data_IF_023031485258
#
_entry.id   IF_023031485258
#
_cell.length_a   1.000
_cell.length_b   1.000
_cell.length_c   1.000
_cell.angle_alpha   90.00
_cell.angle_beta   90.00
_cell.angle_gamma   90.00
#
_symmetry.space_group_name_H-M   'P 1'
#
loop_
_entity.id
_entity.type
_entity.pdbx_description
1 polymer ?
#
# COMPACT_ATOMS: atom_id res chain seq x y z
N UNK A 1 8.65 -15.90 12.43
CA UNK A 1 10.15 -16.16 11.77
C UNK A 1 10.59 -17.40 12.67
N UNK A 2 10.41 -17.97 13.58
CA UNK A 2 10.54 -19.51 14.30
C UNK A 2 10.02 -20.69 13.99
N UNK A 3 10.00 -21.36 13.66
CA UNK A 3 9.69 -22.59 12.98
C UNK A 3 8.56 -23.13 14.44
N UNK A 4 9.01 -22.90 15.47
CA UNK A 4 8.20 -23.20 16.56
C UNK A 4 6.78 -22.81 17.21
N UNK A 5 7.29 -21.47 16.77
CA UNK A 5 6.16 -20.02 16.52
C UNK A 5 4.88 -20.74 15.64
N UNK A 6 5.38 -20.91 14.26
CA UNK A 6 4.84 -21.37 13.20
C UNK A 6 3.65 -22.94 13.71
N UNK A 7 4.22 -23.69 14.42
CA UNK A 7 4.02 -24.69 14.47
C UNK A 7 2.81 -24.54 15.94
N UNK A 8 3.34 -23.74 16.60
CA UNK A 8 2.10 -23.39 17.70
C UNK A 8 1.19 -23.19 17.30
N UNK A 9 0.81 -21.67 16.70
CA UNK A 9 0.11 -21.12 15.91
C UNK A 9 -0.96 -21.76 15.16
N UNK A 10 -0.59 -22.70 13.89
CA UNK A 10 -1.27 -24.00 13.18
C UNK A 10 -1.91 -24.58 14.35
N UNK A 11 -1.48 -25.50 15.07
CA UNK A 11 -1.95 -25.68 16.14
C UNK A 11 -3.30 -25.39 17.06
N UNK A 12 -3.05 -23.80 17.21
CA UNK A 12 -3.86 -23.20 18.10
C UNK A 12 -4.93 -23.17 16.85
N UNK A 13 -5.02 -22.57 15.96
CA UNK A 13 -6.11 -21.84 14.93
C UNK A 13 -6.61 -23.60 14.55
N UNK A 14 -6.34 -24.57 14.20
CA UNK A 14 -6.52 -26.04 14.27
C UNK A 14 -7.66 -25.87 15.12
N UNK A 15 -7.10 -26.37 16.66
CA UNK A 15 -8.22 -26.46 17.77
C UNK A 15 -8.96 -25.66 18.03
N UNK A 16 -9.24 -24.19 17.12
CA UNK A 16 -10.70 -23.36 17.43
C UNK A 16 -11.06 -23.88 16.07
N UNK A 17 -10.86 -24.21 14.98
CA UNK A 17 -11.67 -24.91 14.36
C UNK A 17 -12.37 -26.06 14.58
N UNK A 18 -11.56 -26.74 15.32
CA UNK A 18 -12.08 -28.21 15.81
C UNK A 18 -13.47 -27.70 16.34
N UNK A 19 -13.31 -26.75 17.46
CA UNK A 19 -14.14 -26.36 18.10
C UNK A 19 -15.43 -25.61 17.67
N UNK A 20 -15.25 -24.98 16.41
CA UNK A 20 -16.45 -23.89 15.39
C UNK A 20 -17.76 -24.77 15.77
N UNK A 21 -18.98 -24.30 16.16
CA UNK A 21 -20.45 -24.86 16.13
C UNK A 21 -20.79 -25.18 14.76
N UNK A 22 -21.07 -26.40 13.86
CA UNK A 22 -21.49 -26.81 13.43
C UNK A 22 -22.71 -25.84 11.96
N UNK A 23 -22.97 -24.73 12.89
CA UNK A 23 -23.69 -23.80 12.34
C UNK A 23 -23.47 -22.45 11.84
N UNK A 24 -21.88 -22.63 12.59
CA UNK A 24 -21.46 -21.14 11.89
C UNK A 24 -20.59 -21.18 10.20
N UNK A 25 -20.54 -22.55 10.35
CA UNK A 25 -19.65 -22.85 8.56
C UNK A 25 -20.49 -22.43 7.64
N UNK A 26 -21.76 -22.34 7.66
CA UNK A 26 -23.53 -22.00 6.96
C UNK A 26 -23.68 -20.88 7.25
N UNK A 27 -23.43 -20.20 8.59
CA UNK A 27 -23.83 -18.99 9.08
C UNK A 27 -23.36 -17.73 8.03
N UNK A 28 -24.50 -16.63 7.88
CA UNK A 28 -24.11 -15.39 6.73
C UNK A 28 -22.47 -14.77 6.51
N UNK A 29 -21.88 -14.10 5.52
CA UNK A 29 -20.77 -13.78 5.22
C UNK A 29 -20.20 -13.18 6.65
N UNK A 30 -20.47 -12.29 7.64
CA UNK A 30 -20.22 -11.51 8.33
C UNK A 30 -19.88 -12.16 9.42
N UNK A 31 -20.55 -13.55 9.90
CA UNK A 31 -20.48 -14.36 10.94
C UNK A 31 -18.99 -15.23 10.65
N UNK A 32 -19.07 -16.42 9.33
CA UNK A 32 -17.77 -16.56 8.70
C UNK A 32 -16.90 -15.84 9.00
N UNK A 33 -16.82 -14.68 8.96
CA UNK A 33 -15.39 -13.80 8.73
C UNK A 33 -15.18 -13.33 10.23
N UNK A 34 -16.12 -12.44 10.79
CA UNK A 34 -15.84 -12.10 12.37
C UNK A 34 -15.10 -13.60 13.08
N UNK A 35 -15.87 -15.04 12.82
CA UNK A 35 -14.93 -15.90 13.49
C UNK A 35 -13.93 -16.33 13.13
N UNK A 36 -13.08 -16.06 11.95
CA UNK A 36 -12.01 -16.23 10.97
C UNK A 36 -11.05 -15.09 11.35
N UNK A 37 -11.76 -13.33 11.77
CA UNK A 37 -10.87 -12.69 11.76
C UNK A 37 -10.45 -12.80 13.30
N UNK A 38 -11.20 -12.85 14.26
CA UNK A 38 -11.36 -13.16 15.86
C UNK A 38 -10.12 -14.42 15.67
N UNK A 39 -10.34 -15.43 15.35
CA UNK A 39 -9.47 -16.70 15.41
C UNK A 39 -8.19 -16.31 15.09
N UNK A 40 -7.62 -15.67 14.06
CA UNK A 40 -6.15 -15.22 13.74
C UNK A 40 -5.95 -14.45 14.33
N UNK A 41 -6.66 -13.59 15.07
CA UNK A 41 -5.95 -12.01 15.57
C UNK A 41 -5.88 -13.05 17.14
N UNK A 42 -6.54 -13.36 17.93
CA UNK A 42 -6.66 -13.98 19.18
C UNK A 42 -5.57 -15.14 19.32
N UNK A 43 -5.15 -15.83 18.78
CA UNK A 43 -4.18 -16.60 18.10
C UNK A 43 -2.81 -16.18 18.02
N UNK A 44 -2.72 -14.61 17.48
CA UNK A 44 -1.80 -14.09 17.20
C UNK A 44 -0.98 -13.53 18.46
N UNK A 45 -2.30 -12.98 19.05
CA UNK A 45 -1.92 -12.43 20.08
C UNK A 45 -1.43 -12.85 21.82
N UNK A 46 -1.67 -14.50 21.09
CA UNK A 46 -1.56 -15.53 22.67
C UNK A 46 -0.48 -16.24 22.14
N UNK A 47 -0.05 -16.50 20.87
CA UNK A 47 2.01 -16.66 20.16
C UNK A 47 2.82 -16.02 19.89
N UNK A 48 2.20 -15.21 20.12
CA UNK A 48 3.43 -13.48 19.59
C UNK A 48 3.05 -12.35 20.15
N UNK A 49 2.49 -12.41 20.77
CA UNK A 49 2.19 -11.09 21.67
C UNK A 49 1.56 -10.03 21.05
N UNK A 50 1.52 -8.52 21.70
CA UNK A 50 1.20 -7.26 21.12
C UNK A 50 2.62 -6.75 21.76
N UNK A 51 3.21 -5.74 20.49
CA UNK A 51 3.84 -4.48 20.90
C UNK A 51 3.17 -3.65 21.45
N UNK A 52 3.40 -3.41 22.74
CA UNK A 52 3.06 -2.13 23.38
C UNK A 52 3.38 -1.02 23.25
N UNK A 53 2.58 -0.13 22.35
CA UNK A 53 3.34 1.72 21.86
C UNK A 53 2.95 1.70 20.68
N UNK A 54 3.28 2.91 19.98
CA UNK A 54 3.69 3.24 18.39
C UNK A 54 4.74 3.11 18.10
N UNK A 55 4.50 1.93 16.89
CA UNK A 55 5.85 1.89 16.36
C UNK A 55 6.67 2.97 16.06
N UNK A 56 7.63 3.18 16.94
CA UNK A 56 8.85 3.86 16.28
C UNK A 56 9.18 3.13 14.86
N UNK A 57 9.38 4.37 13.98
CA UNK A 57 9.77 4.73 12.23
C UNK A 57 10.91 3.52 12.38
N UNK A 58 10.30 2.02 12.04
CA UNK A 58 11.92 1.50 12.27
C UNK A 58 12.68 1.40 11.09
N UNK A 59 11.68 2.48 10.15
CA UNK A 59 12.47 3.01 8.54
C UNK A 59 13.61 3.79 8.21
N UNK A 60 13.98 4.49 9.20
CA UNK A 60 15.02 5.39 9.31
C UNK A 60 15.76 4.84 10.18
N UNK A 61 16.78 4.23 9.46
CA UNK A 61 17.73 3.76 10.36
C UNK A 61 18.44 4.75 11.67
N UNK A 62 18.71 6.09 10.77
CA UNK A 62 19.33 7.22 11.56
C UNK A 62 18.62 8.21 12.30
N UNK A 63 16.90 7.74 12.43
CA UNK A 63 16.04 8.61 13.18
C UNK A 63 16.16 7.90 14.52
N UNK A 64 16.57 9.32 15.84
CA UNK A 64 16.08 8.99 16.53
C UNK A 64 15.09 10.17 17.74
N UNK A 65 15.07 10.07 18.96
CA UNK A 65 14.24 10.80 19.86
C UNK A 65 15.24 12.52 19.46
N UNK A 66 16.12 13.02 19.49
CA UNK A 66 16.88 14.04 19.43
C UNK A 66 15.98 14.30 18.08
N UNK A 67 16.18 13.78 17.12
CA UNK A 67 16.15 14.27 15.41
C UNK A 67 14.61 14.86 15.65
N UNK A 68 13.56 13.89 16.21
CA UNK A 68 12.23 13.88 16.15
C UNK A 68 11.98 15.25 17.13
N UNK A 69 12.36 15.83 18.05
CA UNK A 69 12.20 16.87 18.75
C UNK A 69 12.65 18.08 17.95
N UNK A 70 13.62 17.98 17.45
CA UNK A 70 14.07 19.68 16.47
C UNK A 70 13.25 19.23 15.34
N UNK A 71 12.80 17.85 14.64
CA UNK A 71 11.56 18.33 13.64
C UNK A 71 10.11 18.43 13.80
N UNK A 72 10.04 17.95 15.05
CA UNK A 72 8.47 18.47 16.11
C UNK A 72 8.54 20.07 16.21
N UNK A 73 10.02 20.81 16.24
CA UNK A 73 9.71 22.43 16.67
C UNK A 73 9.82 23.28 15.53
N UNK A 74 10.59 22.22 14.47
CA UNK A 74 10.51 23.22 13.05
C UNK A 74 9.32 23.49 12.93
N UNK A 75 8.35 22.07 13.05
CA UNK A 75 7.02 21.94 12.65
C UNK A 75 5.67 23.32 13.08
N UNK A 76 6.26 23.27 14.85
CA UNK A 76 5.31 24.23 15.22
C UNK A 76 5.80 25.63 14.86
N UNK A 77 7.14 25.58 14.33
CA UNK A 77 7.76 27.59 14.38
C UNK A 77 6.99 27.18 12.97
N UNK A 78 6.98 26.54 12.14
CA UNK A 78 6.07 27.09 10.16
C UNK A 78 5.03 27.12 10.52
N UNK A 79 3.93 26.32 11.46
CA UNK A 79 2.78 26.48 11.85
C UNK A 79 2.25 28.82 12.24
N UNK A 80 3.39 28.80 13.37
CA UNK A 80 3.36 30.09 13.70
C UNK A 80 4.11 31.19 12.44
N UNK A 81 4.76 30.58 11.76
CA UNK A 81 5.50 31.70 10.43
C UNK A 81 3.79 31.89 9.88
N UNK A 82 3.30 30.77 9.34
CA UNK A 82 2.54 30.71 8.43
C UNK A 82 1.08 31.82 8.70
N UNK A 83 1.11 31.22 10.05
CA UNK A 83 -0.04 32.17 10.68
C UNK A 83 0.06 33.87 10.95
N UNK A 84 1.44 34.13 11.07
CA UNK A 84 2.11 35.34 10.96
C UNK A 84 1.67 35.97 9.62
N UNK A 85 2.20 35.33 8.13
CA UNK A 85 2.06 35.72 6.90
C UNK A 85 0.45 36.25 6.70
N UNK A 86 -0.41 36.07 7.50
CA UNK A 86 -2.01 36.60 7.47
C UNK A 86 -2.40 37.98 8.27
N UNK A 87 -1.06 38.06 9.12
CA UNK A 87 -0.93 39.33 10.00
C UNK A 87 -0.44 40.82 9.04
N UNK A 88 -1.22 41.51 9.85
CA UNK A 88 -0.87 43.10 9.39
C UNK A 88 0.70 42.89 9.77
N UNK A 89 1.10 43.07 10.15
CA UNK A 89 2.34 43.07 11.42
C UNK A 89 3.81 42.85 10.80
N UNK A 90 4.70 43.44 9.71
CA UNK A 90 5.64 42.74 9.02
C UNK A 90 6.89 42.67 10.26
N UNK A 91 6.76 43.16 11.15
CA UNK A 91 7.72 42.56 12.32
C UNK A 91 7.73 41.25 12.81
N UNK A 92 6.40 40.92 13.50
CA UNK A 92 6.17 39.61 14.22
C UNK A 92 6.25 38.31 12.55
N UNK A 93 6.36 38.71 11.81
CA UNK A 93 6.54 38.22 10.70
C UNK A 93 8.08 37.56 9.99
N UNK A 94 8.56 38.56 9.90
CA UNK A 94 10.06 38.86 10.18
C UNK A 94 10.73 38.24 11.31
N UNK A 95 10.21 37.97 12.15
CA UNK A 95 10.83 37.37 13.78
C UNK A 95 10.25 35.41 13.43
N UNK A 96 9.17 35.29 13.63
CA UNK A 96 8.56 34.31 13.09
C UNK A 96 9.45 33.60 12.32
N UNK A 97 9.98 34.37 10.87
CA UNK A 97 10.63 33.52 9.93
C UNK A 97 11.88 33.21 10.36
N UNK A 98 12.92 34.13 10.72
CA UNK A 98 13.83 33.85 11.51
C UNK A 98 13.84 32.73 12.53
N UNK A 99 13.02 32.78 13.36
CA UNK A 99 13.08 32.02 14.34
C UNK A 99 12.60 30.20 13.88
N UNK A 100 12.36 30.29 12.92
CA UNK A 100 11.34 29.18 11.96
C UNK A 100 12.73 29.15 10.91
N UNK A 101 13.45 29.72 9.72
CA UNK A 101 15.28 29.67 9.64
C UNK A 101 16.23 28.61 10.60
N UNK A 102 15.97 29.15 12.50
CA UNK A 102 16.86 28.55 12.48
C UNK A 102 16.74 27.27 13.19
N UNK A 103 14.99 27.13 13.38
CA UNK A 103 14.53 25.72 13.76
C UNK A 103 15.06 24.77 12.66
N UNK A 104 14.98 25.09 11.25
CA UNK A 104 14.94 24.51 10.26
C UNK A 104 16.79 24.27 9.98
N UNK A 105 17.36 24.78 9.98
CA UNK A 105 18.88 24.64 9.93
C UNK A 105 19.56 23.76 11.17
N UNK A 106 18.61 23.84 12.90
CA UNK A 106 19.04 23.37 13.94
C UNK A 106 18.33 21.34 13.39
N UNK A 107 17.49 21.57 12.88
CA UNK A 107 16.58 20.03 12.48
C UNK A 107 17.64 19.52 10.97
N UNK A 108 18.31 20.47 10.12
CA UNK A 108 18.43 19.81 9.08
C UNK A 108 20.05 19.28 9.66
N UNK A 109 21.22 20.15 10.48
CA UNK A 109 22.19 19.81 11.36
C UNK A 109 21.71 18.28 12.10
N UNK A 110 20.80 18.35 12.97
CA UNK A 110 20.49 17.33 13.72
C UNK A 110 20.16 15.75 12.38
N UNK A 111 19.84 16.22 11.89
CA UNK A 111 19.37 15.11 10.73
C UNK A 111 21.10 14.40 10.18
N UNK A 112 21.60 15.23 9.87
CA UNK A 112 23.40 14.95 9.13
C UNK A 112 24.26 13.99 10.13
N UNK A 113 24.06 14.75 11.31
CA UNK A 113 25.26 14.20 12.89
C UNK A 113 24.53 12.97 13.02
N UNK A 114 22.86 12.27 13.20
CA UNK A 114 22.64 11.20 13.22
C UNK A 114 23.00 10.80 12.15
N UNK A 115 22.50 10.42 10.94
CA UNK A 115 23.35 10.30 10.32
C UNK A 115 24.67 9.64 9.74
N UNK A 116 25.33 10.57 10.25
CA UNK A 116 26.89 10.36 10.48
C UNK A 116 27.14 9.35 11.28
N UNK A 117 26.67 9.62 12.38
CA UNK A 117 27.30 8.43 13.72
C UNK A 117 26.47 7.00 13.19
N UNK A 118 25.23 7.14 12.78
CA UNK A 118 24.81 5.59 12.55
C UNK A 118 25.63 4.81 10.95
N UNK A 119 26.29 5.87 10.43
CA UNK A 119 27.34 5.22 9.38
C UNK A 119 28.63 4.80 9.91
N UNK A 120 29.32 5.82 10.41
CA UNK A 120 30.20 5.25 11.46
C UNK A 120 29.75 3.82 12.20
N UNK A 121 29.01 3.70 12.82
CA UNK A 121 28.50 2.55 13.50
C UNK A 121 28.74 1.37 12.46
N UNK A 122 27.83 1.50 11.36
CA UNK A 122 27.71 0.78 10.52
C UNK A 122 28.85 0.38 9.98
N UNK A 123 29.87 1.17 9.37
CA UNK A 123 31.28 1.03 9.28
C UNK A 123 32.36 -0.21 10.17
N UNK A 124 31.98 0.40 11.21
CA UNK A 124 32.62 -0.26 12.38
C UNK A 124 32.55 -1.68 12.46
N UNK A 125 31.00 -2.03 12.43
CA UNK A 125 30.79 -3.71 11.92
C UNK A 125 30.69 -4.26 11.21
N UNK A 126 31.25 -3.79 9.84
CA UNK A 126 31.72 -4.15 8.45
C UNK A 126 32.75 -4.88 8.93
N UNK A 127 33.77 -4.60 9.52
CA UNK A 127 35.28 -5.44 9.87
C UNK A 127 35.10 -6.57 10.48
N UNK A 128 34.15 -6.94 11.23
CA UNK A 128 33.96 -8.55 11.13
C UNK A 128 33.07 -8.93 10.75
N UNK A 129 34.09 -10.36 9.84
CA UNK A 129 33.37 -11.78 9.14
C UNK A 129 31.92 -12.04 9.34
N UNK A 130 31.31 -10.97 7.91
CA UNK A 130 30.35 -12.09 7.71
C UNK A 130 29.20 -11.11 6.69
N UNK A 131 28.38 -11.30 5.73
CA UNK A 131 27.27 -11.17 4.97
C UNK A 131 27.63 -9.99 3.59
N UNK A 132 27.88 -9.82 2.48
CA UNK A 132 28.08 -9.91 1.44
C UNK A 132 26.33 -9.20 1.10
N UNK A 133 25.61 -9.94 1.74
CA UNK A 133 24.08 -9.19 1.30
C UNK A 133 23.99 -8.89 2.40
N UNK A 134 24.33 -8.38 3.58
CA UNK A 134 23.96 -6.53 4.32
C UNK A 134 24.51 -5.90 3.84
N UNK A 135 25.96 -5.66 3.15
CA UNK A 135 26.15 -4.64 2.60
C UNK A 135 25.24 -4.13 1.51
N UNK A 136 24.96 -5.19 0.44
CA UNK A 136 23.86 -4.98 -0.69
C UNK A 136 22.68 -4.42 -0.21
N UNK A 137 21.94 -5.07 0.63
CA UNK A 137 20.57 -4.47 1.55
C UNK A 137 20.85 -3.49 2.26
N UNK A 138 21.98 -2.39 2.94
CA UNK A 138 22.19 -1.34 3.12
C UNK A 138 22.43 -0.51 1.89
N UNK A 139 22.95 -1.02 0.94
CA UNK A 139 23.41 -0.07 0.00
C UNK A 139 22.09 0.52 -0.70
N UNK A 140 20.93 -0.87 -1.09
CA UNK A 140 19.67 -0.90 -1.34
C UNK A 140 19.07 -0.03 -0.32
N UNK A 141 19.07 0.11 0.53
CA UNK A 141 18.02 0.64 1.60
C UNK A 141 18.33 2.41 1.83
N UNK A 142 20.13 2.95 1.36
CA UNK A 142 20.49 4.48 1.47
C UNK A 142 19.97 4.72 -0.09
N UNK A 143 20.02 4.16 -1.03
CA UNK A 143 19.26 4.47 -2.38
C UNK A 143 17.89 4.41 -2.17
N UNK A 144 17.36 4.06 -1.39
CA UNK A 144 15.83 3.71 -1.40
C UNK A 144 15.57 5.10 -0.18
N UNK A 145 16.10 5.13 0.39
CA UNK A 145 16.15 6.10 1.34
C UNK A 145 16.30 7.92 0.69
N UNK A 146 17.05 8.14 -0.30
CA UNK A 146 17.41 8.71 -0.89
C UNK A 146 16.45 9.38 -1.77
N UNK A 147 15.38 8.53 -2.06
CA UNK A 147 14.16 8.62 -3.23
C UNK A 147 12.60 8.32 -2.11
N UNK A 148 12.77 8.35 -1.01
CA UNK A 148 11.18 8.57 -0.36
C UNK A 148 11.67 10.09 0.27
N UNK A 149 11.37 10.97 -0.65
CA UNK A 149 10.78 12.42 0.45
C UNK A 149 9.90 11.70 1.02
N UNK A 150 9.53 11.65 1.97
CA UNK A 150 8.12 11.23 3.12
C UNK A 150 7.91 12.68 2.85
N UNK A 151 7.09 13.08 2.08
CA UNK A 151 6.41 14.24 1.52
C UNK A 151 5.90 14.86 3.46
N UNK A 152 6.66 16.29 3.92
CA UNK A 152 6.58 17.01 4.62
C UNK A 152 5.09 16.80 5.20
N UNK A 153 4.73 16.60 5.98
CA UNK A 153 2.86 16.14 6.92
C UNK A 153 2.46 17.64 6.80
N UNK A 154 2.29 18.44 5.73
CA UNK A 154 1.87 19.99 5.23
C UNK A 154 1.39 19.17 3.83
N UNK A 155 0.04 20.19 3.19
CA UNK A 155 -0.66 20.10 1.99
C UNK A 155 -1.17 21.01 1.88
N UNK A 156 -1.59 21.45 0.57
CA UNK A 156 -2.45 22.52 -0.14
C UNK A 156 -3.53 22.12 -0.26
N UNK A 157 -4.83 23.07 0.37
CA UNK A 157 -6.20 23.55 0.49
C UNK A 157 -6.37 24.07 -1.18
N UNK A 158 -7.79 23.46 -1.57
CA UNK A 158 -7.93 23.95 -2.82
C UNK A 158 -8.02 25.31 -2.70
N UNK A 159 -7.89 26.67 -1.92
CA UNK A 159 -8.12 27.87 -1.61
C UNK A 159 -6.72 28.25 -1.40
N UNK A 160 -5.70 27.64 -1.39
CA UNK A 160 -4.19 27.78 -1.78
C UNK A 160 -3.55 27.63 0.20
N UNK A 161 -4.25 27.63 0.85
CA UNK A 161 -3.88 27.37 2.31
C UNK A 161 -2.64 26.61 2.80
N UNK A 162 -1.89 26.67 3.32
CA UNK A 162 -1.68 25.22 3.55
C UNK A 162 -1.76 24.83 5.44
N UNK A 163 -2.26 23.39 4.96
CA UNK A 163 -2.74 22.40 5.94
C UNK A 163 -1.37 21.91 6.79
N UNK A 164 -1.01 22.48 8.00
CA UNK A 164 0.10 21.94 9.08
C UNK A 164 0.11 21.00 9.71
N UNK A 165 -1.27 21.43 10.99
CA UNK A 165 -1.92 20.54 11.73
C UNK A 165 -2.66 18.90 11.57
N UNK A 166 -2.23 17.94 12.19
CA UNK A 166 -2.73 16.81 11.90
C UNK A 166 -4.05 16.50 11.07
N UNK A 167 -4.96 17.13 11.96
CA UNK A 167 -6.48 17.18 11.28
C UNK A 167 -6.64 17.91 9.96
N UNK A 168 -6.17 18.81 10.16
CA UNK A 168 -6.40 20.03 8.85
C UNK A 168 -5.72 18.78 7.88
N UNK A 169 -4.37 18.35 7.73
CA UNK A 169 -4.28 17.80 6.58
C UNK A 169 -4.91 16.43 6.02
N UNK A 170 -5.39 15.72 7.38
CA UNK A 170 -6.36 14.63 7.12
C UNK A 170 -7.81 15.12 6.25
N UNK A 171 -8.25 16.09 6.76
CA UNK A 171 -8.96 16.90 6.15
C UNK A 171 -8.81 17.36 4.59
N UNK A 172 -7.85 17.63 4.24
CA UNK A 172 -7.33 17.92 2.56
C UNK A 172 -7.54 16.67 2.03
N UNK A 173 -6.95 15.83 2.77
CA UNK A 173 -6.69 14.41 1.79
C UNK A 173 -8.07 13.97 1.83
N UNK A 174 -8.60 13.72 2.57
CA UNK A 174 -10.19 13.21 2.51
C UNK A 174 -10.91 14.04 1.57
N UNK A 175 -11.10 15.41 1.30
CA UNK A 175 -11.75 15.85 0.73
C UNK A 175 -10.98 15.61 -1.10
N UNK A 176 -10.03 15.62 -1.12
CA UNK A 176 -9.55 15.23 -2.27
C UNK A 176 -9.86 13.77 -2.73
N UNK A 177 -9.96 12.92 -1.83
CA UNK A 177 -9.83 11.20 -2.34
C UNK A 177 -11.61 11.37 -2.88
N UNK A 178 -12.62 12.22 -1.70
CA UNK A 178 -13.49 11.99 -1.90
C UNK A 178 -13.83 12.13 -3.46
N UNK A 179 -14.04 13.60 -3.97
CA UNK A 179 -13.84 14.52 -5.21
C UNK A 179 -13.68 13.46 -6.65
N UNK A 180 -11.83 12.65 -5.96
CA UNK A 180 -11.38 11.49 -6.63
C UNK A 180 -12.19 10.70 -7.06
N UNK A 181 -12.90 9.94 -6.38
CA UNK A 181 -13.73 8.40 -6.12
C UNK A 181 -14.81 9.04 -7.13
N UNK A 182 -15.59 10.09 -6.69
CA UNK A 182 -16.89 10.21 -6.96
C UNK A 182 -17.12 11.63 -8.04
N UNK A 183 -16.65 11.69 -8.74
CA UNK A 183 -16.13 12.77 -10.17
C UNK A 183 -17.19 11.95 -11.22
N UNK A 184 -17.90 12.34 -11.60
CA UNK A 184 -19.35 11.30 -12.64
C UNK A 184 -18.57 12.09 -13.93
N UNK A 185 -18.09 11.38 -14.49
CA UNK A 185 -18.19 11.60 -15.99
C UNK A 185 -19.25 11.29 -17.27
N UNK A 186 -19.74 12.32 -17.73
CA UNK A 186 -20.63 12.20 -18.78
C UNK A 186 -19.51 11.19 -20.17
N UNK A 187 -20.33 10.34 -20.43
CA UNK A 187 -20.23 9.03 -21.37
C UNK A 187 -21.33 8.59 -21.96
N UNK A 188 -21.06 8.35 -23.22
CA UNK A 188 -22.06 8.03 -23.68
C UNK A 188 -22.18 6.47 -23.77
N UNK A 189 -23.27 5.88 -22.98
CA UNK A 189 -23.42 4.47 -22.55
C UNK A 189 -24.20 3.90 -24.34
N UNK A 190 -24.49 4.34 -25.49
CA UNK A 190 -24.72 3.75 -26.31
C UNK A 190 -23.58 3.55 -27.53
N UNK A 191 -22.25 4.24 -27.12
CA UNK A 191 -21.28 3.46 -28.24
C UNK A 191 -21.22 2.15 -27.17
N UNK A 192 -21.26 1.12 -26.12
CA UNK A 192 -21.22 0.05 -25.70
C UNK A 192 -22.54 -0.62 -26.38
N UNK A 193 -22.18 -1.80 -26.75
CA UNK A 193 -22.48 -3.00 -27.75
C UNK A 193 -22.31 -4.21 -26.49
N UNK A 194 -23.92 -4.19 -25.75
CA UNK A 194 -24.28 -5.13 -25.13
C UNK A 194 -23.57 -6.69 -25.90
N UNK A 195 -22.93 -7.19 -24.98
CA UNK A 195 -22.12 -8.72 -25.45
C UNK A 195 -23.45 -9.63 -24.52
N UNK A 196 -23.43 -10.67 -25.10
CA UNK A 196 -24.57 -11.55 -24.41
C UNK A 196 -23.93 -12.34 -22.96
N UNK A 197 -24.66 -12.05 -21.84
CA UNK A 197 -23.97 -12.94 -21.16
C UNK A 197 -24.03 -14.39 -20.73
N UNK A 198 -22.43 -14.72 -20.79
CA UNK A 198 -21.95 -15.76 -20.67
C UNK A 198 -21.91 -16.31 -19.35
N UNK A 199 -23.12 -17.42 -19.28
CA UNK A 199 -23.16 -18.10 -17.61
C UNK A 199 -22.00 -18.63 -17.41
N UNK A 200 -21.08 -18.24 -16.76
CA UNK A 200 -19.78 -18.51 -16.01
C UNK A 200 -20.00 -20.02 -14.91
N UNK A 201 -19.48 -20.88 -14.52
CA UNK A 201 -19.40 -21.99 -14.19
C UNK A 201 -19.63 -21.52 -12.23
N UNK A 202 -20.39 -21.41 -11.96
CA UNK A 202 -21.21 -20.98 -10.05
C UNK A 202 -20.66 -22.19 -9.71
N UNK A 203 -19.23 -22.63 -9.90
CA UNK A 203 -18.87 -24.19 -9.09
C UNK A 203 -18.11 -23.20 -7.50
N UNK A 204 -18.22 -23.82 -6.69
CA UNK A 204 -17.55 -23.81 -5.28
C UNK A 204 -16.63 -23.79 -5.41
N UNK A 205 -15.61 -22.48 -4.65
CA UNK A 205 -14.51 -22.42 -4.36
C UNK A 205 -13.87 -23.61 -3.73
N UNK A 206 -12.60 -23.88 -4.50
CA UNK A 206 -12.40 -25.28 -4.09
C UNK A 206 -10.75 -25.17 -2.99
N UNK A 207 -10.78 -25.69 -1.71
CA UNK A 207 -9.28 -25.45 -0.77
C UNK A 207 -8.03 -25.09 -1.30
N UNK A 208 -8.08 -26.22 -2.92
CA UNK A 208 -6.24 -26.20 -3.44
C UNK A 208 -7.12 -24.76 -4.28
N UNK A 209 -7.43 -24.05 -4.69
CA UNK A 209 -7.73 -22.69 -5.35
C UNK A 209 -7.25 -21.52 -4.40
N UNK A 210 -7.78 -21.51 -3.29
CA UNK A 210 -7.64 -20.91 -1.89
C UNK A 210 -6.11 -20.82 -1.45
N UNK A 211 -5.50 -22.27 -1.01
CA UNK A 211 -3.96 -22.63 -1.01
C UNK A 211 -3.19 -22.44 -1.96
N UNK A 212 -3.22 -22.10 -3.28
CA UNK A 212 -2.72 -21.63 -4.57
C UNK A 212 -2.42 -20.35 -4.07
N UNK A 213 -3.61 -19.36 -4.40
CA UNK A 213 -3.61 -18.08 -3.75
C UNK A 213 -2.63 -17.46 -2.45
N UNK A 214 -3.13 -18.23 -1.36
CA UNK A 214 -2.49 -18.03 -0.23
C UNK A 214 -0.44 -18.22 -0.33
N UNK A 215 -0.25 -19.30 -0.93
CA UNK A 215 0.98 -19.10 -1.21
C UNK A 215 1.56 -18.34 -2.29
N UNK A 216 0.90 -17.75 -3.61
CA UNK A 216 1.17 -16.42 -4.54
C UNK A 216 1.65 -15.03 -3.27
N UNK A 217 1.02 -14.88 -1.83
CA UNK A 217 1.07 -14.04 -1.24
C UNK A 217 2.30 -13.44 -0.87
N UNK A 218 2.73 -12.48 -1.05
CA UNK A 218 4.12 -11.75 -0.35
C UNK A 218 3.98 -12.06 1.08
N UNK A 219 5.02 -12.16 1.74
CA UNK A 219 5.13 -11.56 3.58
C UNK A 219 5.40 -10.40 3.94
N UNK A 220 5.30 -10.55 5.40
CA UNK A 220 5.65 -8.98 5.58
C UNK A 220 4.88 -7.61 4.87
N UNK A 221 3.87 -7.91 4.66
CA UNK A 221 2.47 -6.64 4.13
C UNK A 221 2.02 -6.20 4.85
N UNK A 222 1.60 -4.65 4.88
CA UNK A 222 1.07 -4.34 5.91
C UNK A 222 -0.32 -4.45 6.09
N UNK A 223 -1.18 -5.04 6.97
CA UNK A 223 -2.63 -5.14 7.05
C UNK A 223 -3.64 -4.56 6.42
N UNK A 224 -4.31 -4.71 6.23
CA UNK A 224 -5.61 -3.83 5.91
C UNK A 224 -6.70 -3.54 7.23
N UNK A 225 -7.53 -2.51 7.37
CA UNK A 225 -8.22 -2.59 8.85
C UNK A 225 -8.61 -3.16 9.83
N UNK A 226 -8.81 -4.82 9.24
CA UNK A 226 -8.78 -5.75 9.96
C UNK A 226 -7.53 -6.62 11.23
N UNK A 227 -6.57 -5.93 10.35
CA UNK A 227 -5.63 -6.43 11.25
C UNK A 227 -4.74 -7.76 11.09
N UNK A 228 -5.70 -8.32 10.28
CA UNK A 228 -5.36 -9.39 9.18
C UNK A 228 -3.96 -9.64 8.32
N UNK A 229 -3.16 -10.60 8.40
CA UNK A 229 -1.74 -10.31 7.64
C UNK A 229 -1.39 -11.74 7.03
N UNK A 230 -0.73 -11.44 5.72
CA UNK A 230 -0.17 -12.76 4.82
C UNK A 230 0.44 -14.06 5.76
N UNK A 231 1.04 -13.40 6.58
CA UNK A 231 2.00 -13.98 7.37
C UNK A 231 1.18 -15.25 8.17
N UNK A 232 -0.21 -14.36 9.15
CA UNK A 232 -0.95 -15.39 9.17
C UNK A 232 -1.83 -16.15 8.60
N UNK A 233 -2.51 -15.69 7.64
CA UNK A 233 -3.11 -16.71 6.78
C UNK A 233 -2.38 -17.96 6.27
N UNK A 234 -0.86 -17.82 5.87
CA UNK A 234 0.38 -19.22 5.65
C UNK A 234 0.60 -19.58 6.67
N UNK A 235 0.78 -19.29 8.16
CA UNK A 235 1.07 -20.35 9.43
C UNK A 235 -0.11 -20.46 10.09
N UNK A 236 -1.45 -20.35 9.22
CA UNK A 236 -2.86 -21.07 9.86
C UNK A 236 -2.79 -22.63 9.42
N UNK A 237 -2.14 -23.50 8.39
CA UNK A 237 -1.84 -24.33 7.90
C UNK A 237 -3.23 -24.70 7.04
N UNK A 238 -3.54 -25.89 7.06
CA UNK A 238 -4.80 -26.28 6.33
C UNK A 238 -5.77 -25.94 7.21
N UNK A 239 -6.13 -26.11 8.46
CA UNK A 239 -7.36 -25.46 8.84
C UNK A 239 -7.84 -23.93 8.54
N UNK A 240 -6.80 -23.57 8.40
CA UNK A 240 -6.75 -22.15 8.02
C UNK A 240 -7.30 -22.00 6.64
N UNK A 241 -6.82 -22.52 5.90
CA UNK A 241 -7.04 -22.58 4.59
C UNK A 241 -8.30 -23.06 4.40
N UNK A 242 -9.31 -23.58 5.23
CA UNK A 242 -10.41 -24.37 4.87
C UNK A 242 -11.37 -23.48 5.49
N UNK A 243 -11.14 -22.55 6.53
CA UNK A 243 -12.15 -21.89 7.10
C UNK A 243 -12.17 -20.28 5.72
N UNK A 244 -10.03 -19.67 5.42
CA UNK A 244 -11.00 -18.86 4.66
C UNK A 244 -11.33 -19.68 3.05
N UNK A 245 -11.51 -20.78 2.57
CA UNK A 245 -12.06 -21.41 1.52
C UNK A 245 -14.19 -21.12 1.87
N UNK A 246 -14.14 -21.42 3.05
CA UNK A 246 -15.67 -21.02 3.60
C UNK A 246 -16.00 -19.56 3.81
N UNK A 247 -14.77 -18.60 4.24
CA UNK A 247 -15.69 -17.11 4.04
C UNK A 247 -15.41 -16.61 2.04
N UNK A 248 -14.70 -17.50 1.72
CA UNK A 248 -14.65 -17.08 0.08
C UNK A 248 -16.50 -17.84 -0.40
N UNK A 249 -16.57 -18.87 0.05
CA UNK A 249 -17.69 -19.48 -0.88
C UNK A 249 -19.16 -18.88 0.22
N UNK A 250 -18.97 -18.15 1.48
CA UNK A 250 -19.72 -17.77 1.94
C UNK A 250 -19.96 -15.93 0.63
N UNK A 251 -18.99 -15.56 0.56
CA UNK A 251 -19.21 -13.97 -0.36
C UNK A 251 -19.92 -14.82 -1.38
N UNK A 252 -19.86 -15.49 -2.16
CA UNK A 252 -20.28 -15.68 -3.22
C UNK A 252 -21.48 -16.31 -3.13
N UNK A 253 -21.76 -17.43 -1.99
CA UNK A 253 -23.38 -17.28 -1.82
C UNK A 253 -24.56 -16.26 -1.54
N UNK A 254 -23.87 -15.20 -0.64
CA UNK A 254 -24.74 -14.14 -0.13
C UNK A 254 -24.27 -13.02 -1.08
N UNK A 255 -23.71 -12.85 -2.28
CA UNK A 255 -23.59 -11.88 -3.30
C UNK A 255 -23.05 -10.48 -2.30
N UNK A 256 -22.40 -10.80 -1.54
CA UNK A 256 -21.72 -9.87 -0.37
C UNK A 256 -20.59 -9.69 -0.17
N UNK A 257 -19.88 -8.93 0.52
CA UNK A 257 -18.41 -8.71 0.98
C UNK A 257 -18.58 -8.14 2.29
N UNK A 258 -17.52 -8.70 3.01
CA UNK A 258 -17.53 -8.17 4.45
C UNK A 258 -17.61 -6.60 4.89
N UNK A 259 -18.25 -6.07 5.58
CA UNK A 259 -18.28 -4.58 5.52
C UNK A 259 -16.44 -4.26 6.04
N UNK A 260 -15.72 -4.82 6.98
CA UNK A 260 -14.27 -5.02 7.02
C UNK A 260 -14.02 -4.57 5.22
N UNK A 261 -14.09 -5.72 4.91
CA UNK A 261 -13.34 -5.50 3.68
C UNK A 261 -14.06 -4.21 2.49
N UNK A 262 -14.82 -3.65 3.23
CA UNK A 262 -15.25 -2.29 2.05
C UNK A 262 -14.57 -1.17 2.24
N UNK A 263 -13.41 -1.24 3.44
CA UNK A 263 -13.05 -0.54 4.10
C UNK A 263 -11.38 -0.45 3.97
N UNK A 264 -10.22 0.71 3.50
CA UNK A 264 -9.24 0.35 3.13
C UNK A 264 -8.43 1.52 3.93
N UNK A 265 -7.10 0.98 4.23
CA UNK A 265 -5.88 2.06 4.98
C UNK A 265 -5.61 3.00 3.38
N UNK A 266 -5.89 4.50 3.23
CA UNK A 266 -5.08 5.18 2.50
C UNK A 266 -4.10 5.60 2.70
N UNK A 267 -2.84 4.81 1.95
CA UNK A 267 -1.07 5.64 2.45
C UNK A 267 -1.25 6.53 1.13
N UNK A 268 -0.53 7.73 1.51
CA UNK A 268 -0.20 8.70 0.26
C UNK A 268 1.73 8.66 -0.06
N UNK A 269 2.05 8.27 -1.17
CA UNK A 269 2.96 7.49 -1.35
C UNK A 269 3.97 8.76 -2.38
N UNK A 270 4.33 9.81 -2.21
CA UNK A 270 5.16 10.93 -3.41
C UNK A 270 5.65 10.56 -4.30
N UNK A 271 5.20 10.74 -5.60
CA UNK A 271 6.01 10.61 -6.93
C UNK A 271 7.34 10.97 -7.25
N UNK A 272 8.19 11.77 -6.56
CA UNK A 272 9.16 11.90 -6.25
C UNK A 272 9.45 13.06 -7.56
N UNK A 273 8.42 14.10 -8.03
CA UNK A 273 8.28 14.80 -9.15
C UNK A 273 7.22 15.54 -8.76
N UNK A 274 7.04 16.85 -9.04
CA UNK A 274 5.99 17.59 -8.44
C UNK A 274 5.97 18.61 -7.23
N UNK A 275 4.92 19.15 -7.23
CA UNK A 275 4.75 20.26 -5.77
C UNK A 275 4.77 19.25 -4.42
N UNK A 276 5.62 19.08 -3.74
CA UNK A 276 5.23 18.37 -2.80
C UNK A 276 3.90 18.73 -2.17
N UNK A 277 3.51 19.91 -1.70
CA UNK A 277 2.27 20.68 -1.15
C UNK A 277 0.95 19.93 -2.15
N UNK A 278 1.14 19.67 -2.92
CA UNK A 278 -0.15 19.01 -4.08
C UNK A 278 -0.41 17.73 -3.75
N UNK A 279 -1.69 17.19 -3.16
CA UNK A 279 -2.30 16.24 -3.16
C UNK A 279 -2.21 15.39 -4.67
N UNK A 280 -2.24 15.77 -5.79
CA UNK A 280 -2.03 15.44 -6.94
C UNK A 280 -0.44 14.80 -7.46
N UNK A 281 0.23 14.95 -6.69
CA UNK A 281 1.66 14.84 -6.29
C UNK A 281 1.60 13.43 -5.65
N UNK A 282 1.10 12.97 -5.22
CA UNK A 282 0.96 11.47 -4.65
C UNK A 282 0.48 10.31 -5.40
N UNK A 283 0.80 9.21 -5.19
CA UNK A 283 0.10 8.11 -5.27
C UNK A 283 -0.72 7.33 -3.93
N UNK A 284 -2.23 7.53 -3.81
CA UNK A 284 -2.92 6.62 -3.39
C UNK A 284 -2.37 4.81 -3.22
N UNK A 285 -1.94 4.64 -2.45
CA UNK A 285 -2.00 3.15 -2.29
C UNK A 285 -3.31 2.85 -1.16
N UNK A 286 -4.01 1.60 -1.58
CA UNK A 286 -5.19 1.22 -0.49
C UNK A 286 -4.44 0.02 -0.01
N UNK A 287 -4.66 -0.18 0.86
CA UNK A 287 -4.63 -1.46 1.93
C UNK A 287 -5.94 -1.97 2.28
N UNK A 288 -6.02 -2.93 1.46
CA UNK A 288 -7.18 -3.73 1.34
C UNK A 288 -6.86 -5.07 2.36
N UNK A 289 -8.12 -5.80 2.44
CA UNK A 289 -7.51 -6.73 3.28
C UNK A 289 -7.25 -8.19 3.00
N UNK A 290 -6.78 -8.97 3.64
CA UNK A 290 -5.47 -10.02 2.72
C UNK A 290 -6.69 -11.08 2.25
N UNK A 291 -7.63 -11.20 2.67
CA UNK A 291 -8.72 -12.51 2.42
C UNK A 291 -9.21 -12.30 1.46
N UNK A 292 -9.59 -10.74 1.52
CA UNK A 292 -10.11 -10.28 -0.32
C UNK A 292 -9.40 -10.23 -1.12
N UNK A 293 -7.70 -9.96 -1.27
CA UNK A 293 -6.92 -10.52 -2.69
C UNK A 293 -6.46 -12.00 -2.39
N UNK A 294 -7.27 -12.73 -1.69
CA UNK A 294 -7.17 -14.17 -1.75
C UNK A 294 -8.49 -14.39 -2.85
N UNK A 295 -9.60 -13.95 -2.35
CA UNK A 295 -10.64 -14.04 -3.18
C UNK A 295 -10.56 -13.42 -4.72
N UNK A 296 -9.99 -12.33 -4.53
CA UNK A 296 -9.84 -11.44 -6.14
C UNK A 296 -9.29 -12.53 -6.72
N UNK A 297 -7.71 -12.87 -6.49
CA UNK A 297 -6.63 -14.27 -6.94
C UNK A 297 -7.41 -15.45 -7.78
N UNK A 298 -8.76 -16.20 -6.99
CA UNK A 298 -9.31 -17.23 -6.99
C UNK A 298 -9.63 -16.62 -8.30
N UNK A 299 -10.89 -15.60 -8.35
CA UNK A 299 -11.88 -15.27 -8.88
C UNK A 299 -11.05 -14.72 -10.82
N UNK A 300 -9.56 -13.61 -10.40
CA UNK A 300 -8.89 -13.53 -11.23
C UNK A 300 -8.38 -15.13 -12.63
N UNK A 301 -7.80 -15.64 -11.71
CA UNK A 301 -7.72 -17.18 -12.50
C UNK A 301 -8.71 -18.10 -13.06
N UNK A 302 -10.08 -18.19 -12.45
CA UNK A 302 -10.97 -18.13 -13.40
C UNK A 302 -10.94 -17.38 -14.13
N UNK A 303 -11.78 -16.25 -14.64
CA UNK A 303 -12.01 -15.35 -15.08
C UNK A 303 -11.09 -15.40 -16.32
N UNK A 304 -9.82 -15.45 -16.00
CA UNK A 304 -8.76 -15.79 -17.26
C UNK A 304 -8.42 -16.84 -18.15
N UNK A 305 -9.55 -18.09 -17.52
CA UNK A 305 -9.56 -19.04 -18.31
C UNK A 305 -10.77 -19.10 -19.36
N UNK A 306 -11.27 -17.81 -19.00
CA UNK A 306 -12.83 -17.74 -20.11
C UNK A 306 -12.49 -16.56 -20.81
N UNK A 307 -11.86 -15.66 -20.09
CA UNK A 307 -12.00 -14.23 -21.26
C UNK A 307 -10.92 -14.18 -21.91
N UNK A 308 -10.60 -14.31 -23.69
CA UNK A 308 -9.46 -14.15 -24.17
C UNK A 308 -8.89 -12.56 -24.05
N UNK A 309 -7.93 -12.13 -23.66
CA UNK A 309 -6.70 -10.97 -23.92
C UNK A 309 -6.23 -10.97 -25.08
N UNK A 310 -6.54 -9.43 -25.85
CA UNK A 310 -5.50 -9.46 -27.28
C UNK A 310 -3.93 -9.56 -26.75
N UNK A 311 -3.51 -9.90 -27.63
CA UNK A 311 -2.17 -10.58 -28.06
C UNK A 311 -1.28 -9.05 -27.51
N UNK A 312 -1.66 -8.27 -27.96
CA UNK A 312 -0.78 -6.63 -28.01
C UNK A 312 -1.35 -6.33 -26.85
N UNK A 313 -1.79 -6.78 -25.32
CA UNK A 313 -1.91 -6.54 -24.15
C UNK A 313 -0.40 -7.26 -23.32
N UNK A 314 0.19 -5.69 -23.25
CA UNK A 314 1.47 -6.33 -22.55
C UNK A 314 1.71 -6.26 -20.80
N UNK A 315 0.68 -5.33 -20.14
CA UNK A 315 1.05 -4.51 -19.06
C UNK A 315 0.42 -6.37 -18.38
N UNK A 316 0.55 -6.67 -16.94
CA UNK A 316 -0.24 -7.23 -16.26
C UNK A 316 -0.61 -9.07 -17.08
N UNK A 317 0.14 -9.06 -17.89
CA UNK A 317 0.30 -10.56 -18.71
C UNK A 317 1.13 -11.51 -18.61
N UNK A 318 1.10 -12.81 -18.38
CA UNK A 318 1.94 -13.86 -18.06
C UNK A 318 2.76 -13.74 -19.33
N UNK A 319 4.52 -14.01 -18.84
CA UNK A 319 5.31 -14.05 -20.34
C UNK A 319 5.31 -12.69 -20.88
N UNK A 320 4.73 -11.58 -20.76
CA UNK A 320 5.08 -10.38 -21.26
C UNK A 320 5.35 -9.41 -21.12
N UNK A 321 6.02 -8.27 -20.88
CA UNK A 321 6.70 -6.91 -20.21
C UNK A 321 6.36 -5.85 -20.91
N UNK A 322 6.86 -4.39 -20.44
CA UNK A 322 6.87 -3.57 -21.30
C UNK A 322 8.29 -3.65 -21.93
N UNK A 323 9.22 -4.42 -21.59
CA UNK A 323 10.62 -4.39 -22.98
C UNK A 323 9.52 -4.72 -24.06
N UNK A 324 9.19 -6.06 -24.37
CA UNK A 324 8.85 -6.50 -25.34
C UNK A 324 8.03 -4.91 -26.08
N UNK A 325 7.01 -4.82 -25.64
CA UNK A 325 6.45 -3.38 -26.46
C UNK A 325 7.45 -2.29 -26.88
N UNK A 326 8.11 -2.04 -26.17
CA UNK A 326 9.46 -1.09 -26.09
C UNK A 326 10.35 -1.79 -27.54
N UNK A 327 10.72 -3.20 -27.24
CA UNK A 327 11.32 -3.36 -28.53
C UNK A 327 10.47 -3.51 -29.74
N UNK A 328 8.93 -3.97 -30.13
CA UNK A 328 8.16 -3.66 -31.24
C UNK A 328 8.18 -2.14 -31.58
N UNK A 329 7.89 -1.61 -30.66
CA UNK A 329 8.25 -0.29 -31.04
C UNK A 329 9.62 0.53 -31.76
N UNK A 330 10.58 -0.05 -31.38
CA UNK A 330 11.61 0.21 -31.57
C UNK A 330 12.70 0.13 -33.13
N UNK A 331 11.72 -1.82 -32.99
CA UNK A 331 11.77 -2.29 -34.31
C UNK A 331 10.90 -2.15 -35.84
N UNK A 332 10.14 -1.10 -35.45
CA UNK A 332 9.15 -0.20 -36.16
C UNK A 332 10.01 0.87 -36.37
N UNK A 333 10.45 1.49 -35.59
CA UNK A 333 11.21 2.93 -35.91
C UNK A 333 12.69 2.71 -36.94
N UNK A 334 13.12 1.83 -36.58
CA UNK A 334 14.03 0.78 -37.11
C UNK A 334 13.80 0.94 -38.89
N UNK A 335 12.69 0.17 -39.22
CA UNK A 335 12.24 -0.17 -40.29
C UNK A 335 11.25 0.78 -41.52
N UNK A 336 11.12 2.23 -40.57
CA UNK A 336 10.51 2.90 -40.89
C UNK A 336 11.62 3.70 -41.60
N UNK A 337 12.97 3.82 -40.93
CA UNK A 337 14.22 5.08 -41.16
C UNK A 337 14.71 4.32 -42.22
N UNK A 338 14.71 3.20 -42.15
CA UNK A 338 15.75 2.52 -43.35
C UNK A 338 14.45 2.41 -44.57
N UNK A 339 13.52 2.72 -44.62
CA UNK A 339 12.73 2.98 -45.86
C UNK A 339 12.72 4.45 -46.20
N UNK A 340 12.97 5.35 -45.25
CA UNK A 340 13.18 6.73 -45.41
C UNK A 340 11.48 7.11 -45.31
N UNK A 341 10.89 6.83 -44.57
CA UNK A 341 9.70 7.14 -44.59
C UNK A 341 9.22 7.35 -43.09
N UNK A 342 8.02 8.04 -42.82
CA UNK A 342 7.54 8.99 -41.31
C UNK A 342 6.72 7.36 -41.08
N UNK A 343 6.86 8.12 -40.13
CA UNK A 343 6.58 7.00 -38.20
C UNK A 343 5.75 8.09 -37.72
N UNK A 344 5.02 8.05 -37.44
CA UNK A 344 3.63 8.84 -37.14
C UNK A 344 3.35 7.70 -35.29
N UNK A 345 3.40 8.30 -34.01
CA UNK A 345 2.95 7.67 -33.04
C UNK A 345 2.23 8.29 -32.42
N UNK A 346 0.87 7.82 -31.48
CA UNK A 346 0.33 8.38 -30.83
C UNK A 346 0.37 7.77 -29.24
N UNK A 347 0.58 8.36 -27.98
CA UNK A 347 0.81 8.07 -27.00
C UNK A 347 -0.08 8.44 -26.00
N UNK A 348 -1.28 7.20 -25.44
CA UNK A 348 -2.20 8.12 -24.55
C UNK A 348 -2.12 7.36 -23.35
N UNK A 349 -2.07 8.45 -22.61
CA UNK A 349 -2.02 8.29 -21.09
C UNK A 349 -3.02 8.72 -20.01
N UNK A 350 -3.93 7.50 -19.74
CA UNK A 350 -5.13 7.94 -18.82
C UNK A 350 -4.91 8.61 -17.25
N UNK A 351 -5.00 9.45 -17.28
CA UNK A 351 -5.07 10.14 -15.60
C UNK A 351 -5.87 9.72 -14.56
N UNK A 352 -4.80 8.51 -13.57
CA UNK A 352 -5.63 8.09 -12.71
C UNK A 352 -6.68 7.19 -12.57
N UNK A 353 -6.58 6.36 -14.38
CA UNK A 353 -7.76 5.53 -14.46
C UNK A 353 -8.32 4.58 -13.49
N UNK A 354 -7.13 3.88 -12.74
CA UNK A 354 -8.01 2.98 -11.44
C UNK A 354 -8.56 3.48 -10.34
N UNK A 355 -8.46 5.16 -10.23
CA UNK A 355 -9.19 5.17 -8.95
C UNK A 355 -10.41 6.30 -9.35
N UNK A 356 -10.95 6.30 -10.86
CA UNK A 356 -12.22 6.71 -11.47
C UNK A 356 -12.86 5.46 -11.86
N UNK A 357 -12.76 4.08 -11.82
CA UNK A 357 -13.66 3.02 -12.22
C UNK A 357 -14.46 2.93 -10.84
#
# INVERSE_FOLDING_TARGET
KEPEIRRTFEARVGERLANRLDGEADGNVEVVWGGLRKCLLDVAEEVCGKTRGRQRHRETWWWNDEVAELVREKRRLFGIYNKSKKGPDKRTLLEDKRRYDEAKRAASRGISKAQEVERRKFGEGLDEENEKGTVFRVAKQIVRNNRDVVGGGCVRHADGRIAVEEDEVLEVWRAYYEKLSNEEFSWNKDTLTATDTTEGPCEKITTAEVLAAIKKMKKSKAAGPSGVVSDMLKAAGDAGTVWVTDVCNAVVRDGKIPEDWCKSWMVNVYKGKGNALECGSYRGIRLLEHVLKILERVVEERVRRIVKIDDMQFGFMKEKGTTDAIFIVRQLQEKYRAKKKDLWMAFVDLEKAFDRV
#
